data_IF_525752674664
#
_entry.id   IF_525752674664
#
_cell.length_a   1.000
_cell.length_b   1.000
_cell.length_c   1.000
_cell.angle_alpha   90.00
_cell.angle_beta   90.00
_cell.angle_gamma   90.00
#
_symmetry.space_group_name_H-M   'P 1'
#
loop_
_entity.id
_entity.type
_entity.pdbx_description
1 polymer ?
#
# COMPACT_ATOMS: atom_id res chain seq x y z
N UNK A 1 4.86 -26.13 3.56
CA UNK A 1 3.85 -26.84 4.38
C UNK A 1 3.08 -25.26 4.28
N UNK A 2 1.45 -25.16 4.34
CA UNK A 2 0.77 -24.30 4.69
C UNK A 2 0.26 -24.53 5.88
N UNK A 3 0.46 -23.48 6.83
CA UNK A 3 0.00 -23.54 8.57
C UNK A 3 -0.90 -22.26 7.79
N UNK A 4 -1.79 -22.58 9.51
CA UNK A 4 -3.08 -21.09 9.48
C UNK A 4 -2.37 -20.23 10.43
N UNK A 5 -2.44 -19.29 10.51
CA UNK A 5 -1.89 -18.23 11.16
C UNK A 5 -2.79 -17.71 11.53
N UNK A 6 -2.83 -17.10 12.44
CA UNK A 6 -4.10 -16.24 13.43
C UNK A 6 -3.84 -14.83 12.65
N UNK A 7 -4.60 -13.27 12.20
CA UNK A 7 -4.58 -12.15 11.90
C UNK A 7 -3.19 -11.35 12.68
N UNK A 8 -3.75 -11.59 14.06
CA UNK A 8 -2.48 -10.78 14.64
C UNK A 8 -1.45 -11.20 15.02
N UNK A 9 -1.10 -12.38 14.97
CA UNK A 9 0.09 -13.01 14.98
C UNK A 9 0.92 -12.52 13.62
N UNK A 10 0.08 -12.67 12.57
CA UNK A 10 0.96 -11.98 11.01
C UNK A 10 0.88 -10.55 11.52
N UNK A 11 -0.01 -9.55 11.90
CA UNK A 11 0.13 -8.77 12.28
C UNK A 11 1.77 -7.63 12.98
N UNK A 12 1.73 -8.66 14.08
CA UNK A 12 3.04 -8.65 14.78
C UNK A 12 4.41 -8.93 14.06
N UNK A 13 3.91 -9.34 13.45
CA UNK A 13 5.46 -10.29 12.21
C UNK A 13 5.61 -9.57 11.29
N UNK A 14 4.78 -7.95 11.17
CA UNK A 14 4.80 -7.21 9.98
C UNK A 14 4.33 -7.83 8.46
N UNK A 15 3.48 -8.68 8.82
CA UNK A 15 2.93 -9.14 7.02
C UNK A 15 3.56 -10.51 7.08
N UNK A 16 5.04 -11.06 7.31
CA UNK A 16 5.86 -12.11 6.98
C UNK A 16 5.31 -13.35 8.11
N UNK A 17 5.37 -14.00 6.96
CA UNK A 17 5.21 -15.74 8.14
C UNK A 17 6.40 -15.78 8.56
N UNK A 18 6.29 -16.29 9.85
CA UNK A 18 7.61 -17.08 10.72
C UNK A 18 7.59 -18.37 10.76
N UNK A 19 7.35 -19.08 9.68
CA UNK A 19 7.67 -21.14 9.15
C UNK A 19 7.96 -20.65 8.17
N UNK A 20 7.60 -19.75 7.04
CA UNK A 20 8.34 -20.09 5.51
C UNK A 20 8.92 -18.61 5.02
N UNK A 21 8.97 -17.76 5.84
CA UNK A 21 9.24 -16.22 5.02
C UNK A 21 8.86 -15.62 3.71
N UNK A 22 7.34 -16.40 4.01
CA UNK A 22 6.29 -16.15 2.77
C UNK A 22 5.66 -14.42 2.96
N UNK A 23 5.97 -13.33 2.42
CA UNK A 23 5.47 -12.34 2.71
C UNK A 23 4.14 -12.10 2.11
N UNK A 24 3.30 -11.77 3.38
CA UNK A 24 1.92 -11.66 2.63
C UNK A 24 1.53 -10.04 1.85
N UNK A 25 0.60 -9.89 1.12
CA UNK A 25 -0.02 -8.31 0.74
C UNK A 25 -0.35 -7.78 1.95
N UNK A 26 0.11 -6.46 2.11
CA UNK A 26 -0.01 -5.34 3.12
C UNK A 26 -0.47 -4.21 2.26
N UNK A 27 -1.39 -3.85 2.53
CA UNK A 27 -2.30 -2.79 2.37
C UNK A 27 -0.90 -0.91 2.29
N UNK A 28 -1.23 -0.04 1.66
CA UNK A 28 -0.36 1.00 1.73
C UNK A 28 0.01 1.59 3.30
N UNK A 29 -1.87 1.97 3.80
CA UNK A 29 -1.41 2.73 5.23
C UNK A 29 -0.45 1.97 5.58
N UNK A 30 -0.45 0.61 5.96
CA UNK A 30 0.32 -0.14 6.88
C UNK A 30 1.83 -0.32 6.70
N UNK A 31 2.27 -0.05 5.26
CA UNK A 31 3.86 0.66 5.11
C UNK A 31 4.03 1.66 5.61
N UNK A 32 2.81 2.68 5.32
CA UNK A 32 3.22 4.09 5.59
C UNK A 32 3.42 4.33 7.03
N UNK A 33 2.80 3.61 7.90
CA UNK A 33 2.51 3.50 9.72
C UNK A 33 4.24 2.68 9.78
N UNK A 34 4.54 1.87 9.06
CA UNK A 34 6.02 1.19 9.35
C UNK A 34 6.92 1.98 9.23
N UNK A 35 7.10 2.72 8.18
CA UNK A 35 8.39 3.44 7.35
C UNK A 35 8.36 4.95 7.74
N UNK A 36 6.73 5.51 8.45
CA UNK A 36 7.27 6.84 8.56
C UNK A 36 6.93 6.79 10.20
N UNK A 37 8.06 8.19 10.33
CA UNK A 37 7.60 8.58 12.06
C UNK A 37 6.23 9.35 12.07
N UNK A 38 5.69 8.74 13.24
CA UNK A 38 4.15 9.12 13.82
C UNK A 38 3.90 10.45 13.51
N UNK A 39 3.00 10.87 12.72
CA UNK A 39 2.69 12.53 11.96
C UNK A 39 3.54 12.87 11.43
N UNK A 40 4.74 12.59 10.62
CA UNK A 40 5.56 12.69 9.45
C UNK A 40 4.65 12.46 7.95
N UNK A 41 4.14 11.63 7.87
CA UNK A 41 3.41 11.51 6.77
C UNK A 41 2.53 12.33 6.25
N UNK A 42 2.49 13.22 4.88
CA UNK A 42 1.73 14.17 4.21
C UNK A 42 1.52 13.99 2.90
N UNK A 43 0.42 13.07 2.70
CA UNK A 43 -0.34 12.87 1.82
C UNK A 43 0.45 14.02 0.38
N UNK A 44 1.04 13.74 -0.86
CA UNK A 44 1.10 14.78 -1.85
C UNK A 44 0.21 14.66 -2.91
N UNK A 45 -0.21 15.14 -3.80
CA UNK A 45 -1.21 14.85 -5.27
C UNK A 45 -2.01 14.32 -4.73
N UNK A 46 -3.15 14.15 -3.79
CA UNK A 46 -4.47 14.07 -4.35
C UNK A 46 -5.42 13.85 -4.51
N UNK A 47 -5.42 14.51 -5.89
CA UNK A 47 -6.01 14.79 -7.18
C UNK A 47 -5.41 14.20 -8.45
N UNK A 48 -4.27 13.01 -8.33
CA UNK A 48 -3.88 12.62 -9.18
C UNK A 48 -4.73 11.74 -9.75
N UNK A 49 -5.14 11.58 -10.69
CA UNK A 49 -6.16 10.71 -11.61
C UNK A 49 -5.64 10.29 -13.29
N UNK A 50 -5.19 8.36 -13.17
CA UNK A 50 -5.08 8.19 -14.41
C UNK A 50 -5.74 8.46 -15.41
N UNK A 51 -4.95 9.16 -16.47
CA UNK A 51 -6.22 9.54 -17.66
C UNK A 51 -5.93 8.31 -19.12
N UNK A 52 -6.77 8.41 -19.81
CA UNK A 52 -6.30 7.65 -21.24
C UNK A 52 -5.65 8.47 -22.53
N UNK A 53 -5.02 8.90 -22.96
CA UNK A 53 -4.63 9.66 -23.97
C UNK A 53 -4.32 8.63 -25.14
N UNK A 54 -4.28 7.05 -24.77
CA UNK A 54 -3.90 6.17 -26.01
C UNK A 54 -5.52 5.71 -26.20
N UNK A 55 -6.76 5.79 -25.60
CA UNK A 55 -7.56 5.69 -26.38
C UNK A 55 -7.93 3.86 -26.30
N UNK A 56 -7.00 3.43 -25.25
CA UNK A 56 -7.12 1.69 -25.14
C UNK A 56 -8.91 1.17 -24.62
N UNK A 57 -9.08 -0.07 -26.09
CA UNK A 57 -10.45 -0.30 -25.46
C UNK A 57 -10.51 -1.17 -24.37
N UNK A 58 -11.33 -0.62 -23.48
CA UNK A 58 -12.04 -1.30 -21.86
C UNK A 58 -11.06 -0.59 -20.82
N UNK A 59 -10.34 0.17 -21.35
CA UNK A 59 -9.15 0.95 -20.20
C UNK A 59 -10.08 1.90 -19.30
N UNK A 60 -11.21 2.61 -20.25
CA UNK A 60 -11.69 3.45 -19.23
C UNK A 60 -12.68 2.56 -18.39
N UNK A 61 -12.99 1.46 -18.73
CA UNK A 61 -14.39 0.79 -18.03
C UNK A 61 -13.25 0.00 -16.85
N UNK A 62 -12.08 -0.18 -16.71
CA UNK A 62 -11.19 -0.63 -16.17
C UNK A 62 -10.79 0.71 -15.11
N UNK A 63 -10.93 1.61 -15.23
CA UNK A 63 -10.53 3.06 -14.30
C UNK A 63 -11.81 3.15 -13.84
N UNK A 64 -12.82 2.98 -14.32
CA UNK A 64 -14.30 3.32 -13.21
C UNK A 64 -14.23 2.13 -12.32
N UNK A 65 -13.90 1.07 -12.26
CA UNK A 65 -13.83 0.12 -11.36
C UNK A 65 -12.90 -0.09 -10.79
N UNK A 66 -11.30 0.52 -11.09
CA UNK A 66 -10.46 0.75 -10.25
C UNK A 66 -10.50 0.72 -8.81
N UNK A 67 -11.41 2.52 -8.87
CA UNK A 67 -11.75 2.96 -7.11
C UNK A 67 -12.63 2.52 -6.28
N UNK A 68 -13.48 1.50 -6.91
CA UNK A 68 -14.46 0.54 -6.09
C UNK A 68 -13.40 -0.40 -5.19
N UNK A 69 -12.52 -1.24 -5.81
CA UNK A 69 -11.90 -2.36 -5.78
C UNK A 69 -11.09 -1.76 -4.42
N UNK A 70 -10.16 -1.00 -4.49
CA UNK A 70 -9.15 -0.10 -3.69
C UNK A 70 -9.63 0.86 -3.30
N UNK A 71 -9.14 1.60 -2.03
CA UNK A 71 -9.78 2.43 -1.17
C UNK A 71 -8.02 2.85 -0.45
N UNK A 72 -7.76 3.78 -0.15
CA UNK A 72 -8.15 5.50 -1.04
C UNK A 72 -7.60 5.73 -2.12
N UNK A 73 -8.13 6.16 -3.05
CA UNK A 73 -8.26 7.21 -4.73
C UNK A 73 -6.56 7.43 -4.91
N UNK A 74 -5.81 6.97 -4.86
CA UNK A 74 -3.98 6.88 -5.13
C UNK A 74 -3.22 5.80 -5.27
N UNK A 75 -3.43 4.90 -6.67
CA UNK A 75 -2.76 4.07 -7.12
C UNK A 75 -1.08 4.89 -7.53
N UNK A 76 -1.11 5.96 -7.00
CA UNK A 76 0.27 6.75 -6.90
C UNK A 76 0.45 7.87 -6.18
N UNK A 77 0.08 7.59 -4.71
CA UNK A 77 0.30 8.70 -3.72
C UNK A 77 1.61 8.44 -3.26
N UNK A 78 2.64 9.67 -4.09
CA UNK A 78 3.64 10.45 -3.74
C UNK A 78 3.19 10.90 -2.38
N UNK A 79 4.20 10.67 -1.36
CA UNK A 79 4.58 11.35 0.01
C UNK A 79 5.92 11.72 0.25
N UNK A 80 6.34 12.78 1.36
CA UNK A 80 7.34 13.50 1.54
C UNK A 80 7.41 12.98 3.35
N UNK A 81 8.26 12.61 3.32
CA UNK A 81 8.50 12.64 5.48
C UNK A 81 9.90 12.01 5.25
N UNK A 82 10.62 12.48 6.78
CA UNK A 82 11.51 12.20 7.22
C UNK A 82 11.28 10.90 7.93
N UNK A 83 12.21 9.97 7.21
CA UNK A 83 12.26 8.17 7.57
C UNK A 83 13.03 8.42 9.36
N UNK A 84 12.95 8.24 10.22
CA UNK A 84 14.09 8.39 11.28
C UNK A 84 15.55 7.63 11.10
N UNK A 85 15.98 8.41 11.75
CA UNK A 85 17.43 7.98 11.28
C UNK A 85 18.26 6.02 11.52
N UNK A 86 18.10 5.93 10.73
CA UNK A 86 18.09 4.29 9.77
C UNK A 86 19.58 3.93 11.37
N UNK A 87 19.08 3.03 11.99
CA UNK A 87 19.89 1.97 12.82
C UNK A 87 21.52 1.72 12.19
N UNK A 88 22.31 2.21 12.19
CA UNK A 88 24.02 1.21 11.94
C UNK A 88 23.36 -0.09 13.01
#
# INVERSE_FOLDING_TARGET
MQKILLKSELEEALGVCPNCSHHHRQGAAKHIELTFDPGSFEEADTGLASGDPLGFPEYADKLAMAPLATTPRAVDGCADGPVGPLGM
#
